data_IF_097970056974
#
_entry.id   IF_097970056974
#
_cell.length_a   1.000
_cell.length_b   1.000
_cell.length_c   1.000
_cell.angle_alpha   90.00
_cell.angle_beta   90.00
_cell.angle_gamma   90.00
#
_symmetry.space_group_name_H-M   'P 1'
#
loop_
_entity.id
_entity.type
_entity.pdbx_description
1 polymer ?
#
# COMPACT_ATOMS: atom_id res chain seq x y z
N UNK A 1 -10.00 -21.09 -6.98
CA UNK A 1 -8.28 -20.35 -6.91
C UNK A 1 -8.51 -20.07 -8.71
N UNK A 2 -8.22 -19.25 -8.99
CA UNK A 2 -8.39 -18.68 -10.44
C UNK A 2 -8.80 -17.41 -10.67
N UNK A 3 -8.75 -16.44 -10.11
CA UNK A 3 -9.68 -14.96 -10.27
C UNK A 3 -8.22 -14.16 -11.38
N UNK A 4 -8.56 -14.05 -12.29
CA UNK A 4 -7.65 -13.21 -13.29
C UNK A 4 -6.55 -12.17 -12.52
N UNK A 5 -5.31 -12.08 -12.53
CA UNK A 5 -4.53 -10.53 -12.10
C UNK A 5 -5.50 -9.21 -11.87
N UNK A 6 -6.03 -9.12 -11.02
CA UNK A 6 -6.51 -7.85 -11.20
C UNK A 6 -5.53 -6.59 -11.13
N UNK A 7 -5.62 -6.12 -13.02
CA UNK A 7 -4.26 -5.37 -13.27
C UNK A 7 -4.75 -3.92 -12.43
N UNK A 8 -5.44 -3.80 -12.19
CA UNK A 8 -6.40 -2.66 -11.70
C UNK A 8 -5.83 -2.29 -9.66
N UNK A 9 -6.22 -3.91 -9.55
CA UNK A 9 -5.93 -3.78 -7.48
C UNK A 9 -4.26 -3.64 -7.52
N UNK A 10 -3.37 -4.54 -8.59
CA UNK A 10 -1.77 -4.14 -8.67
C UNK A 10 -1.64 -3.17 -8.96
N UNK A 11 -1.70 -2.43 -9.86
CA UNK A 11 -1.68 -0.99 -9.97
C UNK A 11 -1.96 -0.13 -9.01
N UNK A 12 -3.22 -0.07 -8.28
CA UNK A 12 -3.51 0.88 -6.79
C UNK A 12 -2.44 0.67 -5.96
N UNK A 13 -2.22 -0.84 -5.50
CA UNK A 13 -1.31 -1.00 -4.26
C UNK A 13 0.19 -0.38 -4.98
N UNK A 14 0.29 -0.79 -5.83
CA UNK A 14 1.71 -0.12 -6.64
C UNK A 14 1.91 1.33 -6.10
N UNK A 15 0.99 1.67 -6.68
CA UNK A 15 0.65 3.72 -6.88
C UNK A 15 0.95 3.66 -5.10
N UNK A 16 0.55 3.31 -4.04
CA UNK A 16 0.09 3.83 -2.94
C UNK A 16 1.38 3.42 -2.10
N UNK A 17 2.50 1.77 -2.69
CA UNK A 17 3.52 1.89 -1.94
C UNK A 17 4.51 3.30 -2.25
N UNK A 18 4.28 2.65 -3.54
CA UNK A 18 5.54 3.96 -4.05
C UNK A 18 5.16 4.80 -3.53
N UNK A 19 3.97 6.16 -3.59
CA UNK A 19 3.72 7.20 -3.00
C UNK A 19 4.07 7.14 -1.14
N UNK A 20 3.90 6.00 -0.72
CA UNK A 20 4.39 5.80 1.06
C UNK A 20 5.99 5.65 0.89
N UNK A 21 6.46 5.39 0.32
CA UNK A 21 8.42 4.94 0.17
C UNK A 21 8.50 7.06 0.10
N UNK A 22 7.98 7.50 -0.64
CA UNK A 22 8.39 8.49 -1.54
C UNK A 22 8.37 9.65 0.14
N UNK A 23 6.80 9.70 0.53
CA UNK A 23 6.49 10.06 1.82
C UNK A 23 7.89 10.14 2.78
N UNK A 24 8.44 8.78 2.81
CA UNK A 24 9.95 8.67 3.93
C UNK A 24 10.77 9.38 3.19
N UNK A 25 11.14 9.34 1.70
CA UNK A 25 12.51 10.23 1.51
C UNK A 25 11.78 11.77 1.35
N UNK A 26 10.67 12.11 1.58
CA UNK A 26 10.33 13.35 1.89
C UNK A 26 10.31 13.74 3.75
N UNK A 27 10.56 12.67 4.11
CA UNK A 27 10.60 12.82 5.72
C UNK A 27 9.30 12.54 6.89
N UNK A 28 8.24 12.02 5.87
CA UNK A 28 7.21 11.82 6.69
C UNK A 28 7.36 10.40 7.40
N UNK A 29 6.73 10.47 8.88
CA UNK A 29 6.59 9.20 9.19
C UNK A 29 5.47 8.28 9.12
N UNK A 30 4.90 7.28 9.83
CA UNK A 30 4.00 6.48 9.83
C UNK A 30 2.76 7.17 10.43
N UNK A 31 1.97 7.21 9.80
CA UNK A 31 0.48 7.89 10.47
C UNK A 31 -0.54 6.74 10.85
N UNK A 32 -0.82 7.25 12.10
CA UNK A 32 -2.27 6.12 12.75
C UNK A 32 -3.36 6.43 11.81
N UNK A 33 -3.97 7.06 11.38
CA UNK A 33 -5.19 7.07 10.19
C UNK A 33 -4.84 6.54 8.88
N UNK A 34 -5.63 5.38 9.20
CA UNK A 34 -6.27 4.33 7.99
C UNK A 34 -6.65 4.93 6.24
N UNK A 35 -6.63 6.60 6.74
CA UNK A 35 -6.83 7.04 5.21
C UNK A 35 -5.47 7.66 4.65
N UNK A 36 -4.61 7.66 5.54
CA UNK A 36 -3.28 8.28 4.99
C UNK A 36 -2.39 7.35 4.39
N UNK A 37 -1.36 8.15 3.23
CA UNK A 37 -0.77 6.86 2.19
C UNK A 37 0.14 6.42 3.29
N UNK A 38 0.73 6.93 4.31
CA UNK A 38 1.49 6.84 5.12
C UNK A 38 1.47 5.81 6.39
N UNK A 39 0.13 5.56 6.29
CA UNK A 39 -0.18 4.02 7.13
C UNK A 39 0.03 2.80 6.75
N UNK A 40 0.93 2.31 7.49
CA UNK A 40 1.21 1.32 7.65
C UNK A 40 0.39 0.04 7.50
N UNK A 41 0.46 -0.38 5.77
CA UNK A 41 -0.24 -1.06 5.05
C UNK A 41 -0.03 -2.69 5.72
N UNK A 42 -0.19 -3.27 6.86
CA UNK A 42 0.02 -4.62 7.16
C UNK A 42 -1.63 -5.81 6.57
N UNK A 43 -1.32 -5.79 5.11
CA UNK A 43 -2.38 -6.66 4.19
C UNK A 43 -1.82 -6.39 3.31
N UNK A 44 -0.89 -7.28 2.78
CA UNK A 44 -0.40 -7.84 1.29
C UNK A 44 -0.60 -9.22 1.50
N UNK A 45 -0.33 -9.69 2.60
CA UNK A 45 -0.95 -11.61 3.13
C UNK A 45 -1.18 -11.66 4.34
N UNK A 46 -1.87 -11.96 5.01
CA UNK A 46 -2.23 -13.18 6.61
C UNK A 46 -3.11 -13.02 6.14
N UNK A 47 -3.61 -14.45 5.19
CA UNK A 47 -3.77 -15.51 5.48
C UNK A 47 -3.37 -16.69 4.37
N UNK A 48 -2.20 -17.67 5.00
CA UNK A 48 -2.22 -18.64 5.02
C UNK A 48 -2.67 -19.81 5.27
#
# INVERSE_FOLDING_TARGET
YGLPADKELFKLRALKEAMHEIGHVLGLLHCTDKRCVMHFSNSIIDTF
#
